data_IF_139707423942
#
_entry.id   IF_139707423942
#
_cell.length_a   1.000
_cell.length_b   1.000
_cell.length_c   1.000
_cell.angle_alpha   90.00
_cell.angle_beta   90.00
_cell.angle_gamma   90.00
#
_symmetry.space_group_name_H-M   'P 1'
#
loop_
_entity.id
_entity.type
_entity.pdbx_description
1 polymer ?
#
# COMPACT_ATOMS: atom_id res chain seq x y z
N UNK A 1 2.58 14.61 -12.39
CA UNK A 1 3.30 15.59 -12.03
C UNK A 1 4.31 16.28 -13.42
N UNK A 2 5.62 15.95 -13.55
CA UNK A 2 6.39 16.01 -14.46
C UNK A 2 5.61 16.52 -16.25
N UNK A 3 5.13 15.71 -16.37
CA UNK A 3 3.97 15.76 -17.81
C UNK A 3 3.28 16.70 -17.89
N UNK A 4 2.43 17.20 -16.73
CA UNK A 4 1.33 18.57 -16.66
C UNK A 4 2.08 19.54 -16.17
N UNK A 5 2.84 19.37 -15.39
CA UNK A 5 3.62 20.78 -15.10
C UNK A 5 4.66 21.51 -15.90
N UNK A 6 5.62 20.71 -16.62
CA UNK A 6 6.75 20.96 -17.14
C UNK A 6 6.73 20.67 -19.06
N UNK A 7 5.94 19.23 -18.95
CA UNK A 7 5.47 18.99 -20.70
C UNK A 7 4.73 19.62 -21.68
N UNK A 8 3.25 19.46 -20.95
CA UNK A 8 2.26 20.37 -21.50
C UNK A 8 2.17 21.30 -21.46
N UNK A 9 3.01 22.60 -20.74
CA UNK A 9 3.31 23.74 -20.60
C UNK A 9 4.26 24.30 -22.19
N UNK A 10 5.29 23.75 -22.46
CA UNK A 10 6.12 23.81 -23.91
C UNK A 10 4.92 23.73 -25.04
N UNK A 11 3.59 23.35 -24.62
CA UNK A 11 2.78 23.21 -26.15
C UNK A 11 2.68 24.78 -26.21
N UNK A 12 3.03 25.76 -25.60
CA UNK A 12 2.10 26.75 -25.61
C UNK A 12 2.53 28.08 -26.39
N UNK A 13 3.38 27.75 -27.51
CA UNK A 13 4.11 28.11 -28.33
C UNK A 13 3.57 27.57 -29.64
N UNK A 14 2.97 28.73 -30.60
CA UNK A 14 2.69 28.06 -31.76
C UNK A 14 3.95 27.77 -32.37
N UNK A 15 3.40 26.66 -33.85
CA UNK A 15 4.77 26.25 -34.08
C UNK A 15 5.06 27.51 -35.17
N UNK A 16 6.23 27.36 -35.57
CA UNK A 16 7.14 28.18 -36.41
C UNK A 16 6.82 27.52 -37.81
N UNK A 17 6.62 28.45 -39.37
CA UNK A 17 6.60 27.59 -40.14
C UNK A 17 8.33 27.77 -40.82
N UNK A 18 8.35 27.09 -41.76
CA UNK A 18 9.92 27.52 -42.49
C UNK A 18 9.69 28.53 -43.45
N UNK A 19 8.92 30.08 -43.39
CA UNK A 19 8.92 31.34 -43.81
C UNK A 19 9.37 32.29 -42.10
N UNK A 20 9.43 31.66 -40.90
CA UNK A 20 9.19 31.90 -40.03
C UNK A 20 7.88 32.38 -39.31
N UNK A 21 7.12 32.40 -39.85
CA UNK A 21 5.90 32.89 -39.32
C UNK A 21 5.26 32.07 -38.58
N UNK A 22 4.18 32.67 -38.09
CA UNK A 22 3.15 31.51 -37.41
C UNK A 22 1.72 31.99 -37.35
N UNK A 23 0.75 30.78 -38.06
CA UNK A 23 -0.64 30.85 -38.26
C UNK A 23 -0.94 30.44 -37.10
N UNK A 24 -2.33 30.67 -36.59
CA UNK A 24 -3.12 30.04 -35.58
C UNK A 24 -3.85 29.48 -36.04
N UNK A 25 -4.58 29.76 -37.49
CA UNK A 25 -5.28 28.53 -37.81
C UNK A 25 -4.89 27.65 -38.57
N UNK A 26 -3.64 26.90 -37.87
CA UNK A 26 -2.57 25.57 -38.15
C UNK A 26 -3.48 24.61 -37.31
N UNK A 27 -4.01 23.65 -37.98
CA UNK A 27 -5.10 22.44 -37.08
C UNK A 27 -3.65 21.32 -36.24
N UNK A 28 -2.20 21.61 -36.98
CA UNK A 28 -1.35 21.18 -36.41
C UNK A 28 -0.51 22.02 -34.88
N UNK A 29 -1.45 22.71 -34.90
CA UNK A 29 -0.43 23.57 -34.05
C UNK A 29 -0.47 22.99 -32.68
N UNK A 30 0.25 23.18 -31.83
CA UNK A 30 -0.08 22.83 -29.94
C UNK A 30 -0.69 20.96 -30.01
N UNK A 31 -0.84 20.00 -31.24
CA UNK A 31 -1.39 19.01 -31.33
C UNK A 31 -0.54 18.06 -29.87
N UNK A 32 -2.02 17.57 -29.40
CA UNK A 32 -1.13 16.63 -28.60
C UNK A 32 -1.41 15.34 -28.59
N UNK A 33 -0.38 14.09 -29.08
CA UNK A 33 -0.94 12.80 -29.43
C UNK A 33 -0.27 11.94 -28.13
N UNK A 34 -1.33 10.77 -27.68
CA UNK A 34 -1.25 10.23 -26.71
C UNK A 34 -1.25 8.60 -27.44
N UNK A 35 -0.11 7.97 -26.40
CA UNK A 35 0.13 6.60 -27.62
C UNK A 35 0.17 5.95 -26.04
N UNK A 36 -0.34 4.86 -25.49
CA UNK A 36 -0.36 3.84 -24.72
C UNK A 36 -1.06 2.19 -24.60
N UNK A 37 -0.90 1.55 -24.01
CA UNK A 37 -1.24 0.02 -23.89
C UNK A 37 -2.01 0.24 -22.99
N UNK A 38 -3.08 -0.32 -22.74
CA UNK A 38 -4.03 -0.43 -21.52
C UNK A 38 -3.08 -0.56 -20.03
N UNK A 39 -3.31 0.19 -18.72
CA UNK A 39 -2.91 0.15 -17.58
C UNK A 39 -3.66 -0.24 -16.93
N UNK A 40 -3.26 0.23 -15.27
CA UNK A 40 -4.64 0.37 -14.21
C UNK A 40 -5.13 1.66 -14.26
N UNK A 41 -6.23 1.52 -13.47
CA UNK A 41 -7.77 2.71 -13.83
C UNK A 41 -6.82 3.47 -13.01
N UNK A 42 -6.56 3.46 -11.69
CA UNK A 42 -5.59 4.67 -11.60
C UNK A 42 -4.46 5.52 -12.08
N UNK A 43 -4.09 5.11 -12.78
CA UNK A 43 -3.20 5.47 -13.70
C UNK A 43 -3.32 6.92 -14.30
N UNK A 44 -2.51 7.77 -14.31
CA UNK A 44 -2.75 9.29 -15.34
C UNK A 44 -3.00 8.65 -17.03
N UNK A 45 -2.36 7.99 -17.22
CA UNK A 45 -3.05 7.30 -18.84
C UNK A 45 -4.13 7.02 -18.88
N UNK A 46 -4.92 6.14 -17.91
CA UNK A 46 -6.32 6.08 -17.77
C UNK A 46 -7.30 7.47 -17.58
N UNK A 47 -7.05 8.23 -16.37
CA UNK A 47 -7.43 9.69 -16.28
C UNK A 47 -7.78 10.27 -17.97
N UNK A 48 -6.59 10.38 -18.57
CA UNK A 48 -6.18 11.08 -19.87
C UNK A 48 -7.39 10.27 -20.87
N UNK A 49 -7.32 8.58 -20.88
CA UNK A 49 -8.18 8.10 -21.94
C UNK A 49 -9.46 8.77 -21.54
N UNK A 50 -10.29 8.71 -20.81
CA UNK A 50 -11.63 8.90 -19.98
C UNK A 50 -11.69 10.44 -20.72
N UNK A 51 -10.91 11.59 -20.45
CA UNK A 51 -10.81 12.85 -20.41
C UNK A 51 -11.02 13.03 -22.28
N UNK A 52 -9.76 12.66 -22.90
CA UNK A 52 -10.23 12.76 -24.56
C UNK A 52 -11.73 11.87 -24.95
N UNK A 53 -12.19 10.77 -24.61
CA UNK A 53 -13.31 10.31 -24.60
C UNK A 53 -14.36 11.24 -24.40
N UNK A 54 -14.55 12.10 -23.61
CA UNK A 54 -15.82 12.59 -23.25
C UNK A 54 -15.40 13.49 -24.13
N UNK A 55 -13.76 14.35 -24.51
CA UNK A 55 -14.01 15.74 -24.90
C UNK A 55 -14.10 15.24 -26.73
N UNK A 56 -13.92 14.08 -27.15
CA UNK A 56 -13.93 13.54 -28.43
C UNK A 56 -15.80 13.41 -28.85
N UNK A 57 -16.66 13.44 -27.55
CA UNK A 57 -18.03 13.68 -27.68
C UNK A 57 -18.19 14.87 -27.54
N UNK A 58 -17.86 16.09 -27.20
CA UNK A 58 -18.04 17.09 -26.52
C UNK A 58 -17.73 18.32 -28.13
N UNK A 59 -16.77 18.25 -28.28
CA UNK A 59 -16.05 18.52 -29.78
C UNK A 59 -14.82 17.70 -30.27
N UNK A 60 -15.88 16.68 -31.18
CA UNK A 60 -15.30 16.04 -32.26
C UNK A 60 -14.73 16.68 -33.31
N UNK A 61 -14.55 17.73 -33.82
CA UNK A 61 -13.76 18.33 -34.59
C UNK A 61 -12.50 18.54 -34.01
N UNK A 62 -12.00 18.60 -33.02
CA UNK A 62 -10.96 19.14 -32.25
C UNK A 62 -10.01 17.77 -31.51
N UNK A 63 -11.25 16.62 -31.03
CA UNK A 63 -10.56 15.36 -30.24
C UNK A 63 -10.84 14.33 -31.02
N UNK A 64 -10.09 13.33 -31.14
CA UNK A 64 -9.78 12.11 -31.69
C UNK A 64 -9.52 10.78 -30.62
N UNK A 65 -10.51 9.67 -30.86
CA UNK A 65 -9.81 8.72 -29.89
C UNK A 65 -9.86 7.60 -30.51
N UNK A 66 -8.48 6.79 -30.45
CA UNK A 66 -9.04 5.51 -31.21
C UNK A 66 -8.25 3.78 -30.62
N UNK A 67 -8.83 3.28 -30.67
CA UNK A 67 -8.43 1.91 -29.79
C UNK A 67 -8.64 0.49 -30.73
N UNK A 68 -7.21 -0.37 -30.58
CA UNK A 68 -8.12 -1.62 -31.00
C UNK A 68 -7.13 -2.67 -30.16
N UNK A 69 -7.43 -3.94 -30.42
CA UNK A 69 -6.62 -4.98 -29.85
C UNK A 69 -6.19 -5.82 -31.25
N UNK A 70 -5.35 -6.67 -30.70
CA UNK A 70 -4.39 -7.88 -31.58
C UNK A 70 -5.33 -8.20 -32.57
N UNK A 71 -6.64 -8.28 -32.29
CA UNK A 71 -7.44 -8.96 -33.46
C UNK A 71 -7.18 -7.94 -34.89
N UNK A 72 -7.50 -6.34 -34.64
CA UNK A 72 -7.17 -5.75 -35.77
C UNK A 72 -5.90 -5.90 -36.76
N UNK A 73 -4.54 -6.01 -36.40
CA UNK A 73 -3.54 -5.98 -37.16
C UNK A 73 -3.48 -7.92 -37.38
N UNK A 74 -4.24 -8.50 -36.67
CA UNK A 74 -4.05 -10.02 -37.36
C UNK A 74 -5.15 -10.45 -38.84
N UNK A 75 -6.32 -9.83 -38.56
CA UNK A 75 -7.35 -9.49 -39.47
C UNK A 75 -6.88 -8.72 -41.09
N UNK A 76 -5.74 -7.86 -40.53
CA UNK A 76 -4.91 -7.00 -41.93
C UNK A 76 -4.38 -7.90 -41.78
N UNK A 77 -3.31 -8.90 -41.83
CA UNK A 77 -2.60 -10.01 -42.25
C UNK A 77 -1.43 -9.23 -41.70
N UNK A 78 -1.11 -8.30 -40.58
CA UNK A 78 -0.55 -7.68 -40.31
C UNK A 78 0.51 -8.89 -39.04
N UNK A 79 -0.30 -9.46 -38.02
CA UNK A 79 0.13 -9.93 -37.45
C UNK A 79 -0.50 -11.51 -37.53
N UNK A 80 0.52 -12.51 -37.08
CA UNK A 80 0.30 -14.19 -37.19
C UNK A 80 -0.13 -14.58 -36.44
N UNK A 81 -1.64 -14.88 -36.40
CA UNK A 81 -2.57 -16.15 -35.05
C UNK A 81 -1.94 -17.09 -34.40
N UNK A 82 -0.92 -17.59 -35.38
CA UNK A 82 -0.37 -19.21 -34.28
C UNK A 82 0.82 -18.29 -33.41
N UNK A 83 1.42 -16.98 -33.66
CA UNK A 83 2.13 -16.38 -33.19
C UNK A 83 1.41 -16.32 -31.19
N UNK A 84 0.35 -15.58 -31.36
CA UNK A 84 -0.74 -14.96 -30.37
C UNK A 84 -1.24 -15.93 -29.24
N UNK A 85 -1.40 -17.15 -30.55
CA UNK A 85 -2.03 -18.63 -29.58
C UNK A 85 -0.48 -19.24 -29.30
N UNK A 86 0.67 -19.19 -29.72
CA UNK A 86 1.48 -19.55 -28.75
C UNK A 86 1.74 -18.62 -27.65
N UNK A 87 1.69 -17.42 -27.46
CA UNK A 87 2.49 -16.97 -27.00
C UNK A 87 1.03 -16.96 -25.38
N UNK A 88 0.04 -17.54 -25.60
CA UNK A 88 -1.32 -18.08 -24.76
C UNK A 88 -0.88 -19.32 -24.04
N UNK A 89 -0.09 -19.77 -24.52
CA UNK A 89 0.92 -21.22 -24.25
C UNK A 89 1.63 -21.71 -23.34
N UNK A 90 2.51 -20.76 -23.46
CA UNK A 90 3.72 -20.10 -22.49
C UNK A 90 3.14 -20.43 -20.67
N UNK A 91 3.96 -21.21 -20.86
CA UNK A 91 3.95 -21.46 -18.73
C UNK A 91 4.41 -19.78 -18.13
N UNK A 92 5.14 -18.94 -18.88
CA UNK A 92 4.54 -17.99 -18.38
C UNK A 92 4.15 -16.74 -18.62
N UNK A 93 2.43 -17.09 -18.64
CA UNK A 93 1.74 -17.03 -19.68
C UNK A 93 0.77 -15.85 -17.95
N UNK A 94 0.32 -14.76 -18.31
CA UNK A 94 -0.62 -14.15 -17.38
C UNK A 94 -1.49 -13.41 -17.85
N UNK A 95 -2.61 -13.68 -17.86
CA UNK A 95 -4.08 -13.19 -18.29
C UNK A 95 -4.31 -11.87 -17.81
N UNK A 96 -4.14 -11.20 -17.03
CA UNK A 96 -4.40 -9.97 -16.84
C UNK A 96 -3.58 -9.79 -17.41
N UNK A 97 -2.07 -9.50 -17.39
CA UNK A 97 -1.14 -9.00 -18.57
C UNK A 97 -1.06 -8.89 -19.84
N UNK A 98 -1.69 -10.00 -20.86
CA UNK A 98 -2.43 -10.37 -21.91
C UNK A 98 -3.43 -9.69 -22.14
N UNK A 99 -4.34 -9.08 -20.94
CA UNK A 99 -5.57 -8.55 -21.37
C UNK A 99 -5.30 -6.94 -21.62
N UNK A 100 -4.52 -6.47 -21.16
CA UNK A 100 -3.69 -5.76 -20.87
C UNK A 100 -3.10 -4.39 -22.01
N UNK A 101 -2.15 -6.07 -22.20
CA UNK A 101 -1.26 -5.79 -23.25
C UNK A 101 -1.66 -5.80 -24.49
N UNK A 102 -2.63 -7.01 -24.87
CA UNK A 102 -3.13 -7.30 -26.42
C UNK A 102 -4.56 -6.60 -26.29
N UNK A 103 -5.22 -6.98 -25.48
CA UNK A 103 -7.05 -6.94 -25.78
C UNK A 103 -7.20 -5.26 -25.43
N UNK A 104 -6.44 -4.50 -24.32
CA UNK A 104 -6.64 -3.10 -24.55
C UNK A 104 -7.77 -2.76 -23.30
N UNK A 105 -7.44 -4.23 -22.62
CA UNK A 105 -8.33 -3.94 -21.28
C UNK A 105 -7.81 -3.27 -19.89
N UNK A 106 -8.48 -2.42 -19.35
CA UNK A 106 -8.06 -1.47 -18.00
C UNK A 106 -8.18 -2.40 -16.97
N UNK A 107 -7.26 -3.17 -16.04
CA UNK A 107 -7.68 -3.79 -15.09
C UNK A 107 -8.09 -2.82 -13.84
N UNK A 108 -8.77 -3.00 -13.08
CA UNK A 108 -9.15 -2.38 -11.63
C UNK A 108 -8.17 -2.67 -10.65
N UNK A 109 -8.41 -2.02 -9.62
CA UNK A 109 -8.07 -2.41 -8.27
C UNK A 109 -7.79 -3.64 -8.47
N UNK A 110 -6.92 -4.46 -7.71
CA UNK A 110 -6.59 -5.94 -7.69
C UNK A 110 -7.88 -6.77 -7.37
N UNK A 111 -8.53 -7.57 -8.15
CA UNK A 111 -9.47 -7.96 -7.77
C UNK A 111 -9.88 -9.09 -6.47
N UNK A 112 -8.78 -9.45 -5.87
CA UNK A 112 -8.25 -9.75 -4.46
C UNK A 112 -8.35 -8.99 -3.68
N UNK A 113 -7.90 -8.15 -3.33
CA UNK A 113 -7.27 -6.89 -2.55
C UNK A 113 -8.44 -6.44 -1.63
N UNK A 114 -8.13 -7.36 -0.72
CA UNK A 114 -8.95 -6.72 0.94
C UNK A 114 -8.83 -5.31 1.03
N UNK A 115 -8.40 -4.58 0.32
CA UNK A 115 -8.27 -2.99 0.84
C UNK A 115 -7.96 -2.49 -0.34
N UNK A 116 -8.66 -1.27 -0.51
CA UNK A 116 -8.65 -0.31 -1.83
C UNK A 116 -7.48 0.70 -1.92
N UNK A 117 -6.57 0.39 -2.77
CA UNK A 117 -5.79 1.40 -2.83
C UNK A 117 -5.84 2.63 -2.43
N UNK A 118 -6.93 3.70 -2.65
CA UNK A 118 -7.18 5.00 -2.45
C UNK A 118 -7.52 5.33 -0.84
N UNK A 119 -7.96 4.36 -0.32
CA UNK A 119 -7.85 4.48 1.09
C UNK A 119 -6.47 4.24 1.58
N UNK A 120 -5.60 3.67 1.36
CA UNK A 120 -4.36 3.79 1.83
C UNK A 120 -3.20 4.86 1.24
N UNK A 121 -3.24 5.40 0.31
CA UNK A 121 -3.48 6.59 0.22
C UNK A 121 -3.70 7.77 1.24
N UNK A 122 -4.65 7.86 0.88
CA UNK A 122 -5.71 8.88 1.91
C UNK A 122 -5.27 8.53 3.42
N UNK A 123 -5.14 7.70 3.94
CA UNK A 123 -4.47 7.10 5.41
C UNK A 123 -3.08 6.90 5.56
N UNK A 124 -2.10 6.79 4.87
CA UNK A 124 -1.18 6.64 5.20
C UNK A 124 -0.16 7.33 5.82
N UNK A 125 -0.53 8.68 6.29
CA UNK A 125 0.46 9.24 6.92
C UNK A 125 -0.84 9.23 8.69
N UNK A 126 -0.30 8.95 10.06
CA UNK A 126 -0.65 9.53 10.80
C UNK A 126 -0.77 11.02 11.23
N UNK A 127 -1.61 12.04 11.53
CA UNK A 127 -1.63 13.11 11.25
C UNK A 127 -1.54 13.43 12.78
N UNK A 128 -1.64 12.74 13.58
CA UNK A 128 -2.07 13.11 15.33
C UNK A 128 -1.24 12.20 16.20
N UNK A 129 0.31 11.54 15.75
CA UNK A 129 0.27 10.10 16.51
C UNK A 129 0.45 10.44 17.94
N UNK A 130 0.21 9.20 18.96
CA UNK A 130 0.23 9.33 20.04
C UNK A 130 1.90 8.61 20.17
N UNK A 131 2.41 8.95 21.08
CA UNK A 131 3.77 8.84 21.78
C UNK A 131 3.70 8.28 23.05
N UNK A 132 2.92 8.01 23.88
CA UNK A 132 2.52 8.04 25.26
C UNK A 132 1.45 7.42 25.53
N UNK A 133 0.84 6.73 26.67
CA UNK A 133 -0.59 7.15 27.24
C UNK A 133 -0.87 8.36 27.68
N UNK A 134 -2.08 8.81 26.38
CA UNK A 134 -2.32 10.35 26.32
C UNK A 134 -2.75 10.68 27.41
N UNK A 135 -3.45 10.03 28.55
CA UNK A 135 -4.35 10.23 29.41
C UNK A 135 -5.51 10.98 29.18
N UNK A 136 -6.03 11.68 27.65
CA UNK A 136 -7.06 12.34 28.13
C UNK A 136 -8.17 11.60 26.66
N UNK A 137 -8.12 10.32 27.54
CA UNK A 137 -9.25 9.51 26.90
C UNK A 137 -10.11 9.66 27.56
N UNK A 138 -11.27 9.01 27.35
CA UNK A 138 -12.22 7.98 27.76
C UNK A 138 -12.06 7.19 28.87
N UNK A 139 -12.53 7.13 30.54
CA UNK A 139 -12.24 6.55 31.07
C UNK A 139 -11.78 5.08 30.98
N UNK A 140 -12.60 4.91 29.56
CA UNK A 140 -12.85 3.14 29.22
C UNK A 140 -11.92 3.02 27.95
N UNK A 141 -11.01 3.81 27.40
CA UNK A 141 -10.19 3.59 26.41
C UNK A 141 -9.24 3.32 27.18
N UNK A 142 -8.54 2.24 26.03
CA UNK A 142 -7.56 1.26 26.75
C UNK A 142 -6.58 1.13 25.17
N UNK A 143 -5.23 0.82 25.28
CA UNK A 143 -4.30 0.63 24.04
C UNK A 143 -3.99 -1.16 24.09
N UNK A 144 -3.78 -1.35 23.49
CA UNK A 144 -3.13 -3.04 22.48
C UNK A 144 -2.20 -2.92 21.65
N UNK A 145 -1.52 -3.56 21.97
CA UNK A 145 -0.27 -3.92 21.01
C UNK A 145 -0.48 -4.65 19.82
N UNK A 146 0.19 -4.69 18.91
CA UNK A 146 0.13 -5.79 17.61
C UNK A 146 1.48 -5.68 17.01
N UNK A 147 2.16 -6.48 17.16
CA UNK A 147 3.63 -7.28 16.99
C UNK A 147 3.71 -7.96 16.06
N UNK A 148 3.94 -7.96 14.75
CA UNK A 148 5.11 -8.68 13.71
C UNK A 148 6.64 -9.04 14.00
N UNK A 149 6.59 -10.31 13.94
CA UNK A 149 8.04 -10.30 14.52
C UNK A 149 9.30 -10.45 13.05
N UNK A 150 9.97 -9.90 13.46
CA UNK A 150 11.08 -9.92 12.03
C UNK A 150 12.47 -10.43 13.12
N UNK A 151 12.88 -11.03 11.95
CA UNK A 151 14.61 -11.57 12.83
C UNK A 151 15.43 -11.45 11.19
N UNK A 152 17.04 -11.19 11.19
CA UNK A 152 17.75 -11.48 9.78
C UNK A 152 17.26 -10.89 9.07
N UNK A 153 17.73 -9.80 8.84
CA UNK A 153 17.32 -8.79 7.45
C UNK A 153 15.89 -8.34 7.24
N UNK A 154 15.13 -9.25 8.58
CA UNK A 154 13.65 -8.47 8.28
C UNK A 154 13.63 -7.09 9.83
N UNK A 155 12.37 -6.39 9.54
CA UNK A 155 12.24 -5.91 10.26
C UNK A 155 11.13 -5.91 11.69
N UNK A 156 11.04 -5.55 12.44
CA UNK A 156 9.77 -5.58 13.76
C UNK A 156 8.70 -4.70 13.64
N UNK A 157 7.69 -4.88 13.41
CA UNK A 157 6.71 -3.47 13.82
C UNK A 157 5.94 -3.87 14.93
N UNK A 158 5.87 -2.93 15.55
CA UNK A 158 5.08 -2.68 16.49
C UNK A 158 3.90 -1.59 16.29
N UNK A 159 2.78 -2.39 16.41
CA UNK A 159 1.53 -1.62 15.84
C UNK A 159 0.84 -0.98 17.44
N UNK A 160 0.70 0.57 17.55
CA UNK A 160 -0.16 0.62 18.71
C UNK A 160 -1.72 1.31 18.57
N UNK A 161 -2.48 0.39 19.06
CA UNK A 161 -4.30 0.46 18.48
C UNK A 161 -4.60 1.10 19.85
N UNK A 162 -5.24 1.98 19.90
CA UNK A 162 -6.19 2.51 21.25
C UNK A 162 -7.63 2.65 20.78
N UNK A 163 -8.31 1.76 22.02
CA UNK A 163 -9.34 1.16 21.29
C UNK A 163 -10.45 1.97 22.47
N UNK A 164 -11.63 2.74 21.80
CA UNK A 164 -12.71 3.22 22.59
C UNK A 164 -13.87 2.59 22.36
N UNK A 165 -14.24 1.72 23.92
CA UNK A 165 -15.07 1.10 23.90
C UNK A 165 -16.65 2.28 23.58
N UNK A 166 -17.44 1.62 23.08
CA UNK A 166 -18.73 2.25 22.59
C UNK A 166 -20.28 1.58 23.87
N UNK A 167 -20.37 2.75 24.08
CA UNK A 167 -22.26 2.05 24.56
C UNK A 167 -23.05 1.50 24.13
N UNK A 168 -22.99 0.97 22.61
CA UNK A 168 -23.58 0.45 22.10
C UNK A 168 -23.07 -0.10 20.19
N UNK A 169 -22.89 -0.87 20.08
CA UNK A 169 -22.06 -1.37 18.82
C UNK A 169 -20.60 -1.95 19.10
N UNK A 170 -19.93 -2.06 17.91
CA UNK A 170 -18.33 -2.60 18.15
C UNK A 170 -17.29 -1.29 18.60
N UNK A 171 -16.39 -1.70 18.96
CA UNK A 171 -15.52 -0.52 19.52
C UNK A 171 -14.52 -0.14 18.46
N UNK A 172 -14.35 1.36 18.91
CA UNK A 172 -13.57 2.08 17.69
C UNK A 172 -12.16 1.55 18.45
N UNK A 173 -11.31 1.11 17.13
CA UNK A 173 -9.81 0.53 16.99
C UNK A 173 -8.76 1.80 16.76
N UNK A 174 -8.53 2.69 17.06
CA UNK A 174 -7.37 3.70 16.24
C UNK A 174 -5.96 2.90 15.95
N UNK A 175 -5.07 2.82 15.34
CA UNK A 175 -4.20 2.82 14.90
C UNK A 175 -3.46 4.16 15.40
N UNK A 176 -2.45 4.43 16.68
CA UNK A 176 -2.30 6.20 17.31
C UNK A 176 -0.51 6.00 16.56
N UNK A 177 0.11 4.72 16.74
CA UNK A 177 1.27 4.64 16.20
C UNK A 177 1.54 3.90 16.17
N UNK A 178 2.79 3.47 14.81
CA UNK A 178 3.95 2.14 14.50
C UNK A 178 5.15 2.22 14.75
N UNK A 179 6.20 1.33 15.36
CA UNK A 179 7.38 1.67 15.34
C UNK A 179 7.76 0.57 15.02
N UNK A 180 8.86 1.05 14.04
CA UNK A 180 9.81 0.06 13.39
C UNK A 180 11.50 -0.15 14.03
N UNK A 181 11.67 -1.73 14.16
CA UNK A 181 12.63 -1.78 14.51
C UNK A 181 13.29 -2.80 13.69
N UNK A 182 14.71 -2.53 13.73
CA UNK A 182 15.86 -3.15 12.90
C UNK A 182 15.61 -4.81 13.53
N UNK A 183 15.81 -6.07 12.62
CA UNK A 183 16.04 -7.29 13.10
C UNK A 183 17.71 -7.32 13.79
N UNK A 184 17.36 -7.13 15.32
CA UNK A 184 17.94 -7.66 16.37
C UNK A 184 17.79 -8.18 16.80
N UNK A 185 19.15 -9.06 17.90
CA UNK A 185 18.51 -9.96 18.57
C UNK A 185 17.46 -9.86 19.19
N UNK A 186 16.83 -11.08 19.77
CA UNK A 186 15.35 -10.72 20.82
C UNK A 186 14.90 -10.37 21.85
N UNK A 187 16.51 -10.39 22.82
CA UNK A 187 16.81 -9.72 23.87
C UNK A 187 16.54 -8.13 23.95
N UNK A 188 17.33 -7.20 22.71
CA UNK A 188 17.23 -6.43 22.24
C UNK A 188 15.81 -5.80 22.35
N UNK A 189 15.17 -6.13 21.38
CA UNK A 189 13.71 -6.29 20.85
C UNK A 189 12.71 -6.11 21.83
N UNK A 190 12.55 -7.18 23.31
CA UNK A 190 12.11 -7.53 24.39
C UNK A 190 11.93 -6.56 24.91
N UNK A 191 13.47 -5.47 24.86
CA UNK A 191 13.93 -4.16 26.20
C UNK A 191 12.97 -2.90 25.17
N UNK A 192 12.87 -2.94 23.96
CA UNK A 192 12.63 -2.12 23.40
C UNK A 192 10.67 -2.24 23.55
N UNK A 193 10.12 -3.36 23.30
CA UNK A 193 8.77 -3.51 23.86
C UNK A 193 8.31 -3.61 24.95
N UNK A 194 9.31 -4.02 26.29
CA UNK A 194 9.05 -3.60 27.45
C UNK A 194 8.87 -2.05 27.82
N UNK A 195 10.05 -1.34 27.13
CA UNK A 195 9.46 0.58 27.60
C UNK A 195 8.40 1.01 26.87
N UNK A 196 7.79 0.71 25.69
CA UNK A 196 6.39 0.83 25.00
C UNK A 196 5.61 0.45 25.88
N UNK A 197 5.94 -0.49 26.22
CA UNK A 197 4.46 -0.95 27.48
C UNK A 197 4.50 -0.62 28.37
N UNK A 198 5.64 0.26 29.37
CA UNK A 198 5.09 1.17 30.39
C UNK A 198 5.26 2.59 30.33
N UNK A 199 5.25 2.89 28.73
CA UNK A 199 4.93 3.91 28.23
C UNK A 199 3.48 4.14 28.12
N UNK A 200 3.14 3.29 27.24
CA UNK A 200 1.43 3.32 26.85
C UNK A 200 0.79 2.43 27.95
N UNK A 201 0.86 1.35 28.62
CA UNK A 201 0.68 1.00 29.80
C UNK A 201 -0.85 0.07 28.96
N UNK A 202 -0.37 -1.03 27.61
CA UNK A 202 -1.69 -1.28 27.04
C UNK A 202 -2.28 -2.62 27.91
N UNK A 203 -3.52 -2.52 27.03
CA UNK A 203 -4.30 -3.88 28.29
C UNK A 203 -3.80 -4.81 28.09
N UNK A 204 -3.19 -5.24 26.77
CA UNK A 204 -2.56 -6.73 26.08
C UNK A 204 -1.66 -6.25 25.24
N UNK A 205 -0.69 -7.22 24.61
CA UNK A 205 0.41 -7.28 23.56
C UNK A 205 -0.46 -8.17 23.12
N UNK A 206 -0.30 -8.26 21.89
CA UNK A 206 -0.68 -9.54 20.58
C UNK A 206 0.48 -9.88 19.81
N UNK A 207 1.59 -10.69 19.95
CA UNK A 207 2.37 -11.11 19.31
C UNK A 207 1.78 -12.07 18.20
N UNK A 208 2.42 -12.07 17.02
CA UNK A 208 2.29 -13.43 16.28
C UNK A 208 3.96 -14.19 16.29
N UNK A 209 3.31 -15.01 17.24
CA UNK A 209 3.84 -16.41 17.73
C UNK A 209 4.28 -17.14 16.59
N UNK A 210 4.16 -17.21 15.30
CA UNK A 210 4.00 -18.45 14.44
C UNK A 210 5.20 -18.41 14.14
N UNK A 211 5.78 -19.80 13.71
CA UNK A 211 7.91 -19.55 13.33
C UNK A 211 8.93 -19.01 14.50
N UNK A 212 9.15 -18.15 14.10
CA UNK A 212 10.28 -17.08 15.03
C UNK A 212 10.10 -16.47 16.33
N UNK A 213 8.11 -16.07 16.21
CA UNK A 213 7.94 -15.33 16.93
C UNK A 213 7.78 -16.03 18.63
N UNK A 214 8.03 -17.05 18.77
CA UNK A 214 8.29 -17.92 19.87
C UNK A 214 9.22 -17.36 20.88
N UNK A 215 10.12 -17.51 19.87
CA UNK A 215 11.52 -17.22 20.55
C UNK A 215 11.57 -15.55 21.21
N UNK A 216 10.62 -14.62 20.67
CA UNK A 216 10.53 -13.44 21.27
C UNK A 216 9.93 -13.75 22.45
N UNK A 217 8.77 -14.65 22.81
CA UNK A 217 7.86 -14.88 23.81
C UNK A 217 8.85 -15.28 24.88
N UNK A 218 9.41 -16.11 25.10
CA UNK A 218 11.28 -16.85 25.83
C UNK A 218 11.94 -15.36 26.27
N UNK A 219 11.93 -14.90 25.66
CA UNK A 219 13.13 -13.63 26.50
C UNK A 219 11.60 -12.69 26.93
N UNK A 220 10.51 -12.28 26.79
CA UNK A 220 9.47 -11.65 26.98
C UNK A 220 8.96 -12.24 28.75
N UNK A 221 9.00 -13.45 28.63
CA UNK A 221 8.29 -14.00 29.95
C UNK A 221 10.11 -13.64 30.89
N UNK A 222 11.04 -13.58 30.78
CA UNK A 222 12.05 -13.20 31.40
C UNK A 222 12.54 -11.87 32.27
N UNK A 223 12.77 -11.81 33.44
CA UNK A 223 12.77 -10.41 33.92
C UNK A 223 14.50 -10.42 33.19
N UNK A 224 14.94 -8.88 32.75
CA UNK A 224 15.67 -8.11 32.25
C UNK A 224 16.44 -6.76 32.76
N UNK A 225 17.72 -6.58 32.65
CA UNK A 225 18.69 -5.54 33.65
C UNK A 225 18.85 -5.00 32.23
N UNK A 226 18.78 -3.85 31.93
CA UNK A 226 19.50 -2.78 31.09
C UNK A 226 20.52 -2.80 31.37
N UNK A 227 21.34 -2.04 30.53
CA UNK A 227 23.46 -1.84 30.66
C UNK A 227 23.04 -0.62 31.61
N UNK A 228 22.21 0.28 31.35
CA UNK A 228 22.03 1.56 32.92
C UNK A 228 21.34 1.08 34.23
N UNK A 229 21.27 -0.59 34.32
CA UNK A 229 20.57 -0.25 35.30
C UNK A 229 19.60 -0.68 35.49
N UNK A 230 18.42 -0.32 34.30
CA UNK A 230 17.19 0.04 34.87
C UNK A 230 16.33 -1.89 34.63
N UNK A 231 15.69 -2.31 35.83
CA UNK A 231 15.31 -3.21 35.98
C UNK A 231 13.52 -3.58 34.84
N UNK A 232 13.30 -4.40 34.33
CA UNK A 232 12.64 -4.71 33.29
C UNK A 232 11.47 -6.16 33.91
N UNK A 233 10.53 -5.86 34.66
CA UNK A 233 10.31 -7.41 34.77
C UNK A 233 9.86 -8.04 33.73
N UNK A 234 9.52 -9.61 33.98
CA UNK A 234 9.08 -10.48 33.16
C UNK A 234 7.51 -10.96 33.06
N UNK A 235 7.43 -10.70 31.67
CA UNK A 235 5.87 -10.70 31.06
C UNK A 235 4.26 -11.99 31.43
N UNK A 236 4.08 -11.88 31.71
CA UNK A 236 3.08 -12.90 31.47
C UNK A 236 2.12 -13.57 30.18
N UNK A 237 1.73 -14.44 29.75
CA UNK A 237 1.33 -15.34 28.59
C UNK A 237 -0.21 -15.57 28.19
N UNK A 238 -1.05 -15.40 28.29
CA UNK A 238 -2.14 -15.73 28.20
C UNK A 238 -2.58 -16.43 26.55
N UNK A 239 -3.75 -17.18 26.65
CA UNK A 239 -4.46 -18.03 25.64
C UNK A 239 -3.25 -19.31 25.48
N UNK A 240 -2.80 -19.74 26.36
CA UNK A 240 -1.78 -21.05 26.36
C UNK A 240 -2.27 -22.64 26.04
N UNK A 241 -3.41 -22.57 25.47
CA UNK A 241 -4.08 -23.95 25.44
C UNK A 241 -3.02 -24.66 24.32
N UNK A 242 -2.77 -23.36 23.38
CA UNK A 242 -1.69 -24.48 22.07
C UNK A 242 -0.30 -24.40 22.20
N UNK A 243 0.01 -23.95 23.68
CA UNK A 243 1.16 -23.61 23.94
C UNK A 243 1.80 -24.59 25.35
N UNK A 244 1.34 -25.44 25.71
CA UNK A 244 1.33 -25.58 27.20
C UNK A 244 2.29 -25.14 28.00
N UNK A 245 3.41 -25.23 27.20
CA UNK A 245 4.72 -24.86 27.75
C UNK A 245 4.90 -23.46 28.76
N UNK A 246 3.89 -22.33 28.23
CA UNK A 246 4.14 -21.37 28.44
C UNK A 246 2.27 -21.22 29.99
N UNK A 247 2.03 -22.30 30.16
CA UNK A 247 0.95 -22.39 30.92
C UNK A 247 1.35 -21.91 32.51
N UNK A 248 2.68 -22.06 33.01
CA UNK A 248 3.66 -22.06 34.19
C UNK A 248 3.50 -20.23 34.07
N UNK A 249 3.43 -19.36 33.23
CA UNK A 249 3.64 -18.10 32.94
C UNK A 249 2.14 -17.36 32.71
N UNK A 250 1.14 -18.15 32.80
CA UNK A 250 -0.50 -17.04 32.84
C UNK A 250 -0.71 -16.42 33.85
N UNK A 251 -0.46 -14.99 33.91
CA UNK A 251 -0.57 -13.91 34.91
C UNK A 251 -2.05 -13.31 34.53
N UNK A 252 -2.80 -13.22 35.86
CA UNK A 252 -4.28 -12.78 35.62
C UNK A 252 -4.78 -11.29 35.07
#
# INVERSE_FOLDING_TARGET
DILNEVIIPTTNVDRRLSDGSRHKEETVNKSQIYITTAGWKNSFAYQKLIEILINSIIDPDEYMIMGGTYETPVAAGLLDEDFVEQLRLQGTFNDESFNREYRSIWSGDVENAFFSSEKFDKYRVLLQPEYEYSGRSSKTAYYVFGIDVGRVGCTTEICIFKVTPQVQGAAYKTLVNIYTYDAEHFETQCIYIKHLYYKYKPRRIAIDANGLGVGLIDYLIKAQETEDGEYLPSFGVFNTDEYPEYKQYITG
#
